data_IF_892389510129
#
_entry.id   IF_892389510129
#
_cell.length_a   1.000
_cell.length_b   1.000
_cell.length_c   1.000
_cell.angle_alpha   90.00
_cell.angle_beta   90.00
_cell.angle_gamma   90.00
#
_symmetry.space_group_name_H-M   'P 1'
#
loop_
_entity.id
_entity.type
_entity.pdbx_description
1 polymer ?
#
# COMPACT_ATOMS: atom_id res chain seq x y z
N UNK A 1 21.79 -10.55 12.15
CA UNK A 1 20.10 -11.03 12.36
C UNK A 1 19.86 -12.29 13.26
N UNK A 2 18.97 -11.73 14.73
CA UNK A 2 19.06 -12.64 15.27
C UNK A 2 18.37 -14.24 15.13
N UNK A 3 17.77 -14.21 13.75
CA UNK A 3 17.10 -15.60 13.36
C UNK A 3 18.43 -16.46 13.14
N UNK A 4 19.74 -15.97 12.33
CA UNK A 4 20.23 -16.45 11.59
C UNK A 4 21.88 -17.23 13.21
N UNK A 5 21.54 -16.05 14.19
CA UNK A 5 22.36 -16.41 15.36
C UNK A 5 21.80 -17.27 16.08
N UNK A 6 20.38 -17.54 16.19
CA UNK A 6 19.32 -19.18 16.34
C UNK A 6 19.25 -19.91 16.41
N UNK A 7 19.62 -20.37 14.62
CA UNK A 7 19.84 -21.26 13.70
C UNK A 7 21.23 -21.67 14.06
N UNK A 8 22.34 -20.85 13.87
CA UNK A 8 23.85 -21.20 14.62
C UNK A 8 24.31 -21.79 15.60
N UNK A 9 23.79 -21.20 16.44
CA UNK A 9 23.36 -21.54 18.31
C UNK A 9 22.48 -23.28 18.36
N UNK A 10 21.65 -23.33 17.84
CA UNK A 10 20.03 -24.45 17.67
C UNK A 10 20.50 -25.58 16.76
N UNK A 11 22.01 -25.31 15.55
CA UNK A 11 22.19 -26.13 14.58
C UNK A 11 20.85 -26.45 13.89
N UNK A 12 21.05 -27.96 13.40
CA UNK A 12 19.70 -28.29 12.67
C UNK A 12 18.42 -28.67 13.23
N UNK A 13 18.68 -28.00 15.21
CA UNK A 13 17.03 -28.08 15.33
C UNK A 13 15.95 -27.41 15.07
N UNK A 14 16.29 -25.96 14.25
CA UNK A 14 15.38 -25.13 13.69
C UNK A 14 15.91 -24.96 12.54
N UNK A 15 14.02 -24.83 11.56
CA UNK A 15 13.96 -24.27 10.09
C UNK A 15 14.28 -22.43 10.14
N UNK A 16 15.08 -21.85 9.51
CA UNK A 16 14.61 -20.50 9.43
C UNK A 16 14.37 -19.98 7.98
N UNK A 17 13.25 -19.76 7.78
CA UNK A 17 12.46 -18.80 6.61
C UNK A 17 12.19 -17.21 6.88
N UNK A 18 12.80 -16.67 5.98
CA UNK A 18 13.19 -15.04 5.89
C UNK A 18 12.02 -14.50 5.24
N UNK A 19 11.25 -13.72 4.90
CA UNK A 19 10.45 -13.07 4.18
C UNK A 19 10.59 -11.73 3.76
N UNK A 20 11.11 -11.18 2.34
CA UNK A 20 11.39 -10.73 2.01
C UNK A 20 12.74 -10.53 1.30
N UNK A 21 13.69 -9.92 0.52
CA UNK A 21 15.13 -9.94 0.53
C UNK A 21 15.88 -9.42 1.63
N UNK A 22 16.85 -10.54 2.42
CA UNK A 22 17.20 -10.73 3.45
C UNK A 22 18.57 -9.29 3.73
N UNK A 23 18.50 -8.66 2.35
CA UNK A 23 20.08 -8.01 2.35
C UNK A 23 21.75 -8.47 2.91
N UNK A 24 21.90 -9.78 3.04
CA UNK A 24 22.83 -10.98 3.62
C UNK A 24 23.00 -11.95 2.83
N UNK A 25 23.77 -12.50 2.75
CA UNK A 25 24.14 -13.91 2.45
C UNK A 25 22.85 -14.85 2.36
N UNK A 26 22.08 -15.43 1.23
CA UNK A 26 20.90 -16.27 1.26
C UNK A 26 21.70 -17.47 2.18
N UNK A 27 22.49 -17.90 2.11
CA UNK A 27 23.27 -19.89 2.62
C UNK A 27 22.64 -19.73 4.56
N UNK A 28 22.53 -18.49 5.02
CA UNK A 28 22.17 -17.90 6.33
C UNK A 28 20.42 -18.44 6.55
N UNK A 29 19.74 -18.87 5.75
CA UNK A 29 18.55 -19.25 5.54
C UNK A 29 18.35 -20.42 4.77
N UNK A 30 17.16 -21.26 5.52
CA UNK A 30 16.13 -22.48 5.06
C UNK A 30 15.68 -22.17 3.77
N UNK A 31 15.52 -21.40 3.92
CA UNK A 31 14.40 -20.79 2.80
C UNK A 31 14.42 -19.48 2.84
N UNK A 32 14.38 -18.39 1.88
CA UNK A 32 14.24 -17.33 1.40
C UNK A 32 12.83 -16.93 0.64
N UNK A 33 11.84 -15.81 0.84
CA UNK A 33 10.32 -16.15 0.27
C UNK A 33 10.55 -14.33 0.23
N UNK A 34 10.49 -14.36 -1.73
CA UNK A 34 10.83 -13.35 -2.03
C UNK A 34 9.75 -13.02 -3.44
N UNK A 35 9.21 -11.17 -3.46
CA UNK A 35 8.18 -11.37 -4.60
C UNK A 35 9.49 -11.42 -6.02
N UNK A 36 8.76 -11.79 -6.97
CA UNK A 36 8.95 -11.42 -8.44
C UNK A 36 9.85 -10.50 -8.80
N UNK A 37 9.32 -9.18 -8.49
CA UNK A 37 10.02 -7.72 -8.90
C UNK A 37 11.13 -7.65 -7.74
N UNK A 38 11.93 -8.47 -7.06
CA UNK A 38 12.68 -8.36 -6.28
C UNK A 38 13.99 -9.20 -7.14
N UNK A 39 13.94 -9.80 -8.36
CA UNK A 39 14.88 -10.52 -8.43
C UNK A 39 15.59 -11.13 -8.30
N UNK A 40 15.31 -11.53 -7.06
CA UNK A 40 16.16 -12.49 -5.72
C UNK A 40 15.97 -14.34 -6.42
N UNK A 41 17.76 -14.64 -6.56
CA UNK A 41 17.71 -15.75 -7.16
C UNK A 41 18.72 -16.80 -6.25
N UNK A 42 17.93 -18.13 -6.04
CA UNK A 42 18.89 -19.30 -5.38
C UNK A 42 18.03 -20.76 -5.27
N UNK A 43 18.63 -21.38 -4.78
CA UNK A 43 18.61 -22.76 -4.73
C UNK A 43 17.11 -23.07 -3.29
N UNK A 44 17.59 -22.18 -2.41
CA UNK A 44 16.38 -21.88 -1.26
C UNK A 44 16.02 -20.85 -1.47
N UNK A 45 15.46 -20.59 -2.74
CA UNK A 45 14.53 -18.84 -3.09
C UNK A 45 13.03 -19.54 -3.78
N UNK A 46 12.34 -19.36 -2.74
CA UNK A 46 10.73 -19.30 -3.14
C UNK A 46 9.79 -17.76 -3.41
N UNK A 47 9.65 -17.57 -4.92
CA UNK A 47 9.11 -16.76 -5.41
C UNK A 47 8.02 -16.92 -5.25
N UNK A 48 7.12 -15.41 -4.69
CA UNK A 48 5.57 -15.22 -5.07
C UNK A 48 5.41 -14.06 -6.05
N UNK A 49 4.32 -14.16 -6.28
CA UNK A 49 3.83 -13.17 -7.72
C UNK A 49 4.11 -11.89 -7.25
N UNK A 50 3.58 -11.22 -5.97
CA UNK A 50 3.37 -9.72 -5.20
C UNK A 50 3.98 -10.46 -3.73
N UNK A 51 3.91 -9.17 -3.18
CA UNK A 51 3.94 -8.86 -1.36
C UNK A 51 3.31 -10.49 -0.57
N UNK A 52 4.01 -10.45 0.18
CA UNK A 52 3.04 -11.37 0.96
C UNK A 52 1.83 -10.80 2.03
N UNK A 53 0.96 -11.07 1.66
CA UNK A 53 0.08 -10.38 2.62
C UNK A 53 -1.01 -11.10 3.56
N UNK A 54 -1.45 -10.48 3.82
CA UNK A 54 -3.17 -10.97 5.05
C UNK A 54 -4.39 -10.82 4.77
N UNK A 55 -4.38 -9.94 3.80
CA UNK A 55 -5.83 -9.77 3.12
C UNK A 55 -6.08 -10.68 2.74
N UNK A 56 -7.90 -11.14 2.83
CA UNK A 56 -8.79 -12.12 2.23
C UNK A 56 -9.82 -11.67 1.83
N UNK A 57 -10.70 -11.98 0.94
CA UNK A 57 -11.68 -11.93 0.60
C UNK A 57 -12.78 -11.53 1.28
N UNK A 58 -12.43 -12.12 2.41
CA UNK A 58 -13.97 -11.96 3.30
C UNK A 58 -13.66 -10.89 4.13
N UNK A 59 -12.32 -10.65 4.25
CA UNK A 59 -12.18 -9.23 5.41
C UNK A 59 -12.22 -7.88 4.19
N UNK A 60 -12.20 -8.26 3.11
CA UNK A 60 -12.68 -6.84 1.83
C UNK A 60 -14.01 -6.82 2.22
N UNK A 61 -15.14 -7.75 1.75
CA UNK A 61 -16.50 -8.15 1.58
C UNK A 61 -17.13 -7.45 2.90
N UNK A 62 -16.67 -7.80 4.19
CA UNK A 62 -16.69 -7.16 5.15
C UNK A 62 -16.72 -5.88 5.72
N UNK A 63 -15.79 -5.32 4.70
CA UNK A 63 -15.92 -4.00 5.03
C UNK A 63 -15.92 -2.81 4.24
N UNK A 64 -17.00 -3.70 3.09
CA UNK A 64 -17.24 -2.84 1.49
C UNK A 64 -18.50 -1.80 1.98
N UNK A 65 -19.04 -2.03 3.11
CA UNK A 65 -20.05 -0.80 3.03
C UNK A 65 -19.70 0.48 3.76
N UNK A 66 -18.36 -0.06 4.04
CA UNK A 66 -17.89 1.09 5.15
C UNK A 66 -17.94 3.01 4.93
N UNK A 67 -17.43 2.61 3.38
CA UNK A 67 -17.89 4.00 2.71
C UNK A 67 -18.76 4.17 2.32
N UNK A 68 -20.15 3.42 2.30
CA UNK A 68 -21.12 3.77 1.47
C UNK A 68 -21.92 4.48 1.56
N UNK A 69 -22.30 5.47 2.72
CA UNK A 69 -22.76 6.58 2.89
C UNK A 69 -22.25 7.98 2.68
N UNK A 70 -20.96 7.72 2.03
CA UNK A 70 -19.97 9.16 1.59
C UNK A 70 -20.13 8.72 0.05
N UNK A 71 -20.40 7.25 -0.85
CA UNK A 71 -20.12 7.45 -2.06
C UNK A 71 -21.34 8.02 -2.88
N UNK A 72 -21.20 8.59 -3.53
CA UNK A 72 -22.04 8.78 -4.80
C UNK A 72 -22.17 7.57 -6.10
N UNK A 73 -23.50 6.58 -5.59
CA UNK A 73 -23.49 5.96 -7.02
C UNK A 73 -23.86 5.81 -8.08
N UNK A 74 -23.89 7.66 -8.14
CA UNK A 74 -24.05 7.90 -9.99
C UNK A 74 -22.61 7.99 -10.58
N UNK A 75 -21.44 7.52 -9.49
CA UNK A 75 -20.03 7.94 -9.95
C UNK A 75 -19.70 7.02 -10.14
N UNK A 76 -18.48 6.64 -11.03
CA UNK A 76 -17.28 5.59 -11.12
C UNK A 76 -16.38 6.17 -9.77
N UNK A 77 -15.55 5.33 -9.42
CA UNK A 77 -14.90 5.48 -8.21
C UNK A 77 -13.37 4.97 -8.30
N UNK A 78 -12.52 6.17 -7.88
CA UNK A 78 -10.73 5.88 -7.39
C UNK A 78 -10.86 6.15 -6.52
N UNK A 79 -9.69 5.45 -6.24
CA UNK A 79 -8.98 5.02 -5.06
C UNK A 79 -7.21 5.85 -4.69
N UNK A 80 -7.11 6.96 -4.11
CA UNK A 80 -5.72 7.52 -3.99
C UNK A 80 -5.62 7.35 -2.73
N UNK A 81 -4.33 6.16 -2.69
CA UNK A 81 -3.53 5.00 -1.34
C UNK A 81 -2.62 6.04 -1.55
N UNK A 82 -2.13 7.19 -0.72
CA UNK A 82 -1.05 7.82 -0.57
C UNK A 82 0.06 7.15 0.25
N UNK A 83 0.79 6.89 -0.16
CA UNK A 83 2.67 6.43 1.10
C UNK A 83 2.82 7.77 1.72
N UNK A 84 4.45 7.59 1.87
CA UNK A 84 4.75 8.63 3.00
C UNK A 84 6.75 8.68 1.92
N UNK A 85 6.93 10.04 2.34
CA UNK A 85 8.76 10.29 2.12
C UNK A 85 9.80 8.76 2.30
N UNK A 86 10.01 8.52 1.78
CA UNK A 86 11.40 7.70 1.84
C UNK A 86 12.97 8.07 1.34
N UNK A 87 14.18 7.38 1.21
CA UNK A 87 15.18 7.76 0.81
C UNK A 87 15.20 8.12 -0.65
N UNK A 88 14.26 7.69 -1.42
CA UNK A 88 14.37 7.79 -2.89
C UNK A 88 13.20 8.89 -3.53
N UNK A 89 12.00 8.86 -2.57
CA UNK A 89 10.86 9.69 -2.93
C UNK A 89 10.79 10.30 -1.85
N UNK A 90 10.55 12.29 -2.73
CA UNK A 90 10.21 13.72 -1.88
C UNK A 90 8.92 13.43 -1.76
N UNK A 91 8.35 13.45 -1.19
CA UNK A 91 6.92 14.11 -0.72
C UNK A 91 6.44 15.87 -0.94
N UNK A 92 7.36 16.09 -1.39
CA UNK A 92 7.33 18.16 -1.50
C UNK A 92 6.21 18.28 -1.94
N UNK A 93 5.58 19.76 -1.57
CA UNK A 93 4.30 20.15 -2.10
C UNK A 93 4.30 20.37 -3.65
N UNK A 94 5.49 20.48 -4.27
CA UNK A 94 5.05 20.40 -5.88
C UNK A 94 4.95 19.03 -6.26
N UNK A 95 5.86 17.98 -5.92
CA UNK A 95 5.32 16.57 -6.93
C UNK A 95 3.92 15.99 -6.10
N UNK A 96 3.32 16.58 -4.98
CA UNK A 96 2.00 16.43 -4.43
C UNK A 96 0.87 16.95 -5.39
N UNK A 97 1.01 18.54 -5.62
CA UNK A 97 0.21 19.31 -6.13
C UNK A 97 -0.06 18.47 -7.75
N UNK A 98 1.00 18.08 -8.28
CA UNK A 98 1.34 17.54 -9.65
C UNK A 98 0.50 16.11 -9.54
N UNK A 99 0.59 15.32 -8.47
CA UNK A 99 -0.38 14.16 -8.13
C UNK A 99 -1.50 14.19 -7.98
N UNK A 100 -2.17 15.53 -7.46
CA UNK A 100 -3.51 15.83 -7.25
C UNK A 100 -4.26 16.00 -8.89
N UNK A 101 -2.96 17.11 -9.28
CA UNK A 101 -4.06 18.08 -10.93
C UNK A 101 -4.02 16.49 -11.91
N UNK A 102 -3.17 15.52 -11.64
CA UNK A 102 -3.35 14.39 -12.48
C UNK A 102 -4.76 13.70 -12.21
N UNK A 103 -4.58 13.65 -10.81
CA UNK A 103 -6.00 12.86 -10.35
C UNK A 103 -7.18 13.85 -10.85
N UNK A 104 -7.21 15.26 -10.78
CA UNK A 104 -8.37 16.12 -11.22
C UNK A 104 -9.03 16.18 -12.55
N UNK A 105 -7.52 15.90 -13.61
CA UNK A 105 -7.87 16.23 -15.00
C UNK A 105 -7.88 14.71 -15.62
N UNK A 106 -7.69 13.21 -14.75
CA UNK A 106 -8.10 12.33 -15.74
C UNK A 106 -9.18 11.22 -14.77
N UNK A 107 -9.52 11.78 -13.75
CA UNK A 107 -10.72 11.59 -13.04
C UNK A 107 -11.77 12.26 -12.46
N UNK A 108 -11.52 13.39 -11.82
CA UNK A 108 -12.96 14.28 -12.06
C UNK A 108 -13.68 14.78 -12.63
N UNK A 109 -13.16 15.10 -13.60
CA UNK A 109 -13.08 15.73 -14.95
C UNK A 109 -14.05 14.89 -15.32
N UNK A 110 -14.09 13.77 -15.24
CA UNK A 110 -14.50 12.54 -16.24
C UNK A 110 -15.42 11.67 -15.46
N UNK A 111 -16.20 12.36 -14.28
CA UNK A 111 -16.98 11.72 -13.70
C UNK A 111 -17.07 11.07 -12.69
N UNK A 112 -15.80 10.71 -12.00
CA UNK A 112 -15.40 10.18 -10.93
C UNK A 112 -15.62 10.93 -9.35
N UNK A 113 -16.00 9.86 -8.28
CA UNK A 113 -15.67 10.31 -7.04
C UNK A 113 -14.18 9.96 -6.81
N UNK A 114 -13.15 11.07 -6.29
CA UNK A 114 -12.16 10.29 -5.52
C UNK A 114 -12.22 9.70 -3.93
N UNK A 115 -11.66 9.02 -3.39
CA UNK A 115 -11.54 8.24 -2.15
C UNK A 115 -9.71 8.62 -1.63
N UNK A 116 -9.60 9.58 -0.77
CA UNK A 116 -7.60 9.80 -0.39
C UNK A 116 -7.59 8.85 0.72
N UNK A 117 -6.84 7.96 0.70
CA UNK A 117 -6.65 7.13 1.51
C UNK A 117 -4.93 7.55 2.03
N UNK A 118 -4.89 8.19 2.88
CA UNK A 118 -3.63 8.17 4.03
C UNK A 118 -2.43 6.50 4.29
N UNK A 119 -1.37 6.33 4.25
CA UNK A 119 -0.55 5.56 5.19
C UNK A 119 -0.34 6.10 6.42
N UNK A 120 0.25 5.45 7.16
CA UNK A 120 0.94 5.81 8.60
C UNK A 120 2.26 6.40 8.16
N UNK A 121 2.89 6.62 6.95
CA UNK A 121 3.81 7.16 6.81
C UNK A 121 3.48 8.48 5.57
N UNK A 122 2.26 8.68 5.87
CA UNK A 122 1.93 10.33 5.17
C UNK A 122 1.77 11.57 5.99
N UNK A 123 2.88 12.31 5.88
CA UNK A 123 2.93 13.21 6.28
C UNK A 123 1.43 14.00 6.75
N UNK A 124 1.23 14.66 8.20
CA UNK A 124 -0.42 15.49 8.46
C UNK A 124 -0.52 16.56 7.02
N UNK A 125 0.55 17.19 7.14
CA UNK A 125 0.46 18.30 6.16
C UNK A 125 -0.17 18.05 4.76
N UNK A 126 0.20 16.96 4.61
CA UNK A 126 -0.42 16.14 3.13
C UNK A 126 -2.32 15.94 2.93
N UNK A 127 -2.52 15.28 3.92
CA UNK A 127 -3.03 15.40 4.13
C UNK A 127 -4.57 16.44 4.32
N UNK A 128 -3.94 17.22 4.93
CA UNK A 128 -4.29 18.37 5.38
C UNK A 128 -4.64 19.14 3.98
N UNK A 129 -3.46 18.87 2.83
CA UNK A 129 -3.65 19.60 1.41
C UNK A 129 -4.81 19.00 0.61
N UNK A 130 -4.71 17.32 1.02
CA UNK A 130 -5.54 16.96 -0.13
C UNK A 130 -6.92 17.08 0.38
N UNK A 131 -7.44 17.48 1.51
CA UNK A 131 -8.54 18.18 2.43
C UNK A 131 -9.26 19.35 1.73
N UNK A 132 -8.06 20.03 1.44
CA UNK A 132 -8.25 21.82 0.62
C UNK A 132 -8.08 21.69 -0.51
N UNK A 133 -7.46 20.56 -1.24
CA UNK A 133 -7.50 20.74 -2.53
C UNK A 133 -8.80 20.13 -3.23
N UNK A 134 -9.16 19.23 -2.89
CA UNK A 134 -10.57 18.31 -3.12
C UNK A 134 -11.76 18.75 -2.63
N UNK A 135 -12.61 18.73 -3.57
CA UNK A 135 -13.97 19.82 -3.49
C UNK A 135 -14.87 18.59 -2.01
N UNK A 136 -15.51 18.90 -1.18
CA UNK A 136 -16.14 18.65 -0.56
C UNK A 136 -17.32 17.22 -1.03
N UNK A 137 -17.61 16.68 -2.22
CA UNK A 137 -18.12 15.84 -2.40
C UNK A 137 -17.24 14.45 -2.95
N UNK A 138 -15.76 15.30 -2.66
CA UNK A 138 -14.60 13.87 -2.68
C UNK A 138 -14.57 13.20 -1.18
N UNK A 139 -14.04 12.08 -0.40
CA UNK A 139 -13.72 11.37 0.22
C UNK A 139 -12.34 11.54 0.86
N UNK A 140 -11.87 12.32 2.11
CA UNK A 140 -10.76 12.47 2.77
C UNK A 140 -10.62 11.82 3.54
N UNK A 141 -9.76 10.60 3.70
CA UNK A 141 -9.86 9.88 5.44
C UNK A 141 -8.38 10.50 5.86
N UNK A 142 -8.99 11.50 6.85
CA UNK A 142 -7.96 12.18 7.50
C UNK A 142 -7.05 11.40 8.83
N UNK A 143 -7.32 10.46 8.91
CA UNK A 143 -6.69 9.52 9.89
C UNK A 143 -6.68 7.84 9.50
N UNK A 144 -5.02 7.27 9.61
CA UNK A 144 -5.08 6.06 9.34
C UNK A 144 -6.14 5.16 9.55
N UNK A 145 -6.96 4.80 9.07
CA UNK A 145 -8.15 3.77 9.25
C UNK A 145 -8.06 2.79 8.31
N UNK A 146 -8.07 1.42 8.87
CA UNK A 146 -7.84 0.10 8.14
C UNK A 146 -9.15 -0.31 7.49
N UNK A 147 -10.07 -0.18 8.15
CA UNK A 147 -11.90 -0.06 7.58
C UNK A 147 -11.71 0.57 6.30
N UNK A 148 -11.72 1.98 6.01
CA UNK A 148 -11.51 2.71 4.84
C UNK A 148 -10.64 2.57 4.11
N UNK A 149 -9.74 1.60 4.38
CA UNK A 149 -8.97 1.45 3.52
C UNK A 149 -9.27 0.00 3.02
N UNK A 150 -9.62 -0.71 3.59
CA UNK A 150 -10.11 -1.89 3.16
C UNK A 150 -11.54 -1.61 2.34
N UNK A 151 -12.48 -0.91 2.29
CA UNK A 151 -13.82 -0.82 1.65
C UNK A 151 -12.91 0.02 0.72
N UNK A 152 -12.06 1.01 0.80
CA UNK A 152 -12.06 1.73 -0.78
C UNK A 152 -11.48 0.77 -1.73
N UNK A 153 -10.51 -0.37 -1.05
CA UNK A 153 -10.07 -0.86 -2.36
C UNK A 153 -11.50 -2.41 -2.85
N UNK A 154 -12.30 -2.22 -2.07
CA UNK A 154 -13.03 -2.97 -2.74
C UNK A 154 -13.84 -2.07 -3.51
N UNK A 155 -14.74 -1.09 -2.97
CA UNK A 155 -15.59 -0.49 -4.05
C UNK A 155 -15.00 0.42 -4.96
N UNK A 156 -13.56 0.45 -5.31
CA UNK A 156 -13.24 1.54 -6.03
C UNK A 156 -13.01 0.51 -7.75
N UNK A 157 -13.47 1.30 -8.57
CA UNK A 157 -13.58 0.81 -10.44
C UNK A 157 -11.56 1.27 -10.42
N UNK A 158 -11.32 1.74 -10.15
CA UNK A 158 -9.82 2.34 -10.38
C UNK A 158 -8.82 2.19 -8.49
N UNK A 159 -7.74 1.88 -8.74
CA UNK A 159 -6.77 2.24 -7.76
C UNK A 159 -5.15 2.37 -7.97
N UNK A 160 -5.21 4.08 -7.12
CA UNK A 160 -3.46 4.68 -7.40
C UNK A 160 -2.85 4.72 -6.25
N UNK A 161 -1.81 4.20 -6.31
CA UNK A 161 -1.03 4.08 -5.48
C UNK A 161 0.35 4.84 -5.81
N UNK A 162 0.82 5.48 -4.45
CA UNK A 162 2.25 6.18 -4.92
C UNK A 162 3.27 5.26 -4.80
N UNK A 163 4.26 5.27 -5.55
CA UNK A 163 5.21 4.15 -5.80
C UNK A 163 6.24 3.99 -4.91
N UNK A 164 5.95 4.54 -3.53
CA UNK A 164 6.52 4.31 -2.29
C UNK A 164 6.17 3.36 -1.78
N UNK A 165 4.53 2.85 -1.50
CA UNK A 165 3.82 2.04 -1.04
C UNK A 165 3.94 0.39 -1.13
N UNK A 166 4.17 -0.27 0.23
CA UNK A 166 3.89 -1.36 -0.40
C UNK A 166 2.77 -2.25 -0.63
N UNK A 167 1.72 -1.16 -0.87
CA UNK A 167 0.18 -1.31 -1.37
C UNK A 167 0.35 -1.42 -2.87
N UNK A 168 1.63 -1.63 -3.59
CA UNK A 168 1.57 -1.54 -4.77
C UNK A 168 1.62 -2.86 -5.20
#
# INVERSE_FOLDING_TARGET
IPSIYLKKKLKNKIINIHIQEPKVSLDNFDFVVAPEHDGLKGNNVLTSKGAIHYLTNDELNENENYLKSKINDQKKIVALILGGPTKYYDYNNQVIEGIFSKIEKNFLKKNYQVIVVPSMRTPQHIIEKAENYFDKDQIIILNVDKKAYLSSLKVSDHIIVTCDSTSM
#
